data_IF_935563286606
#
_entry.id   IF_935563286606
#
_cell.length_a   1.000
_cell.length_b   1.000
_cell.length_c   1.000
_cell.angle_alpha   90.00
_cell.angle_beta   90.00
_cell.angle_gamma   90.00
#
_symmetry.space_group_name_H-M   'P 1'
#
loop_
_entity.id
_entity.type
_entity.pdbx_description
1 polymer ?
#
# COMPACT_ATOMS: atom_id res chain seq x y z
N UNK A 1 31.20 -33.23 15.10
CA UNK A 1 30.35 -31.21 14.71
C UNK A 1 30.34 -31.06 13.67
N UNK A 2 30.09 -31.66 12.59
CA UNK A 2 29.99 -31.09 11.13
C UNK A 2 28.67 -32.01 10.98
N UNK A 3 28.14 -32.88 11.16
CA UNK A 3 26.84 -33.36 11.43
C UNK A 3 26.00 -32.02 12.13
N UNK A 4 25.97 -31.12 13.28
CA UNK A 4 25.42 -30.14 13.50
C UNK A 4 25.22 -28.58 13.14
N UNK A 5 26.42 -28.76 12.15
CA UNK A 5 26.54 -27.58 11.36
C UNK A 5 25.57 -27.62 9.93
N UNK A 6 25.63 -29.16 9.63
CA UNK A 6 24.61 -29.22 8.59
C UNK A 6 22.65 -29.25 8.66
N UNK A 7 22.69 -29.63 9.76
CA UNK A 7 21.19 -29.54 10.13
C UNK A 7 20.94 -27.82 10.48
N UNK A 8 21.79 -26.88 10.90
CA UNK A 8 21.27 -25.91 10.86
C UNK A 8 21.11 -24.71 9.35
N UNK A 9 21.84 -25.52 8.40
CA UNK A 9 22.18 -24.97 7.42
C UNK A 9 21.08 -25.36 6.39
N UNK A 10 20.20 -26.79 6.76
CA UNK A 10 18.98 -27.12 6.41
C UNK A 10 17.85 -26.22 7.14
N UNK A 11 17.75 -26.19 8.70
CA UNK A 11 16.64 -25.62 9.06
C UNK A 11 16.76 -23.99 8.40
N UNK A 12 17.71 -23.43 8.07
CA UNK A 12 17.79 -21.64 7.47
C UNK A 12 17.31 -22.12 6.35
N UNK A 13 17.73 -23.02 5.31
CA UNK A 13 17.23 -22.96 4.07
C UNK A 13 15.47 -23.53 4.06
N UNK A 14 14.75 -24.20 4.52
CA UNK A 14 13.45 -24.42 4.99
C UNK A 14 12.48 -23.41 5.29
N UNK A 15 13.24 -22.39 6.25
CA UNK A 15 12.95 -20.77 6.61
C UNK A 15 12.79 -20.04 5.51
N UNK A 16 13.90 -20.26 4.88
CA UNK A 16 14.09 -19.25 3.91
C UNK A 16 12.63 -19.78 2.36
N UNK A 17 12.44 -21.29 1.98
CA UNK A 17 11.03 -21.47 1.38
C UNK A 17 10.40 -21.30 1.93
N UNK A 18 9.95 -21.11 3.33
CA UNK A 18 8.61 -20.88 3.63
C UNK A 18 8.24 -19.95 3.82
N UNK A 19 9.62 -18.77 3.98
CA UNK A 19 9.44 -17.37 3.47
C UNK A 19 8.68 -16.78 2.08
N UNK A 20 10.11 -17.80 1.64
CA UNK A 20 9.37 -17.11 -0.26
C UNK A 20 7.99 -17.82 -0.17
N UNK A 21 7.43 -18.94 -0.26
CA UNK A 21 5.87 -19.44 -0.59
C UNK A 21 5.34 -18.57 0.16
N UNK A 22 5.42 -18.25 1.57
CA UNK A 22 4.56 -17.07 2.22
C UNK A 22 4.29 -15.66 1.43
N UNK A 23 5.43 -15.21 0.85
CA UNK A 23 5.25 -14.26 0.24
C UNK A 23 4.60 -14.48 -1.11
N UNK A 24 4.92 -15.13 -2.10
CA UNK A 24 3.96 -15.33 -3.11
C UNK A 24 2.43 -15.62 -2.41
N UNK A 25 2.71 -16.05 -2.06
CA UNK A 25 0.87 -16.34 -1.15
C UNK A 25 0.24 -14.90 -1.39
N UNK A 26 0.89 -14.31 -0.43
CA UNK A 26 0.72 -12.86 -0.31
C UNK A 26 0.37 -11.70 -1.17
N UNK A 27 1.07 -11.97 -2.47
CA UNK A 27 1.01 -11.56 -3.76
C UNK A 27 0.14 -11.73 -4.87
N UNK A 28 -0.20 -12.93 -4.01
CA UNK A 28 -1.34 -13.24 -5.64
C UNK A 28 -2.60 -13.04 -4.70
N UNK A 29 -2.82 -12.89 -3.02
CA UNK A 29 -4.05 -12.65 -2.53
C UNK A 29 -4.06 -11.14 -2.73
N UNK A 30 -2.99 -10.40 -2.84
CA UNK A 30 -2.69 -8.68 -2.80
C UNK A 30 -3.54 -8.86 -4.34
N UNK A 31 -2.81 -9.11 -5.54
CA UNK A 31 -3.47 -8.91 -6.98
C UNK A 31 -5.12 -9.40 -7.17
N UNK A 32 -5.76 -10.38 -6.26
CA UNK A 32 -7.22 -10.85 -6.23
C UNK A 32 -7.67 -9.52 -5.93
N UNK A 33 -7.35 -9.01 -4.73
CA UNK A 33 -7.95 -7.86 -4.16
C UNK A 33 -7.83 -6.20 -5.39
N UNK A 34 -6.29 -5.85 -5.38
CA UNK A 34 -6.03 -4.98 -6.58
C UNK A 34 -6.96 -4.61 -7.32
N UNK A 35 -6.98 -5.72 -8.39
CA UNK A 35 -7.33 -5.66 -9.97
C UNK A 35 -9.29 -5.12 -9.85
N UNK A 36 -9.92 -6.26 -8.97
CA UNK A 36 -11.32 -5.55 -9.10
C UNK A 36 -11.69 -3.55 -9.01
N UNK A 37 -10.73 -3.40 -7.87
CA UNK A 37 -10.70 -1.81 -7.44
C UNK A 37 -10.10 -0.82 -8.11
N UNK A 38 -9.26 -1.49 -8.83
CA UNK A 38 -7.88 -0.71 -9.90
C UNK A 38 -9.03 0.01 -11.27
N UNK A 39 -10.00 -1.14 -11.75
CA UNK A 39 -10.60 -1.72 -12.61
C UNK A 39 -11.92 -0.08 -12.44
N UNK A 40 -11.95 0.17 -10.74
CA UNK A 40 -12.88 1.03 -10.73
C UNK A 40 -12.57 2.13 -9.96
N UNK A 41 -11.24 2.59 -10.56
CA UNK A 41 -10.66 3.64 -9.43
C UNK A 41 -9.69 4.18 -10.82
N UNK A 42 -9.74 5.85 -10.66
CA UNK A 42 -9.12 6.72 -11.47
C UNK A 42 -7.50 6.51 -11.32
N UNK A 43 -7.20 6.33 -9.86
CA UNK A 43 -5.73 6.22 -9.44
C UNK A 43 -5.39 5.17 -7.97
N UNK A 44 -4.78 4.39 -8.27
CA UNK A 44 -4.54 3.71 -7.21
C UNK A 44 -2.90 3.32 -6.31
N UNK A 45 -2.58 3.74 -5.00
CA UNK A 45 -2.06 3.70 -4.62
C UNK A 45 -1.24 2.88 -3.62
N UNK A 46 -0.62 2.04 -3.23
CA UNK A 46 0.01 0.78 -2.88
C UNK A 46 0.89 1.12 -1.84
N UNK A 47 0.31 1.35 -0.49
CA UNK A 47 1.44 1.62 0.17
C UNK A 47 2.48 0.61 0.97
N UNK A 48 3.15 0.81 2.00
CA UNK A 48 3.28 -0.11 2.98
C UNK A 48 3.24 -0.79 3.73
N UNK A 49 3.15 -2.06 3.94
CA UNK A 49 2.16 -2.75 4.52
C UNK A 49 2.91 -2.43 6.09
N UNK A 50 1.82 -2.73 7.12
CA UNK A 50 2.32 -1.97 8.66
C UNK A 50 1.91 -3.90 9.38
N UNK A 51 3.31 -4.44 9.81
CA UNK A 51 3.46 -5.48 10.30
C UNK A 51 2.79 -7.02 9.98
N UNK A 52 3.08 -8.12 10.05
CA UNK A 52 3.25 -9.12 9.69
C UNK A 52 1.77 -9.42 8.94
N UNK A 53 0.57 -9.85 9.33
CA UNK A 53 -0.34 -9.78 9.27
C UNK A 53 -1.18 -9.16 8.07
N UNK A 54 -0.53 -7.55 7.76
CA UNK A 54 -0.88 -7.17 6.86
C UNK A 54 -0.35 -7.26 5.47
N UNK A 55 -1.44 -7.71 4.39
CA UNK A 55 -0.82 -8.13 3.52
C UNK A 55 -0.97 -7.14 2.56
N UNK A 56 -1.94 -6.23 2.41
CA UNK A 56 -2.79 -4.82 1.23
C UNK A 56 -2.95 -3.75 2.40
N UNK A 57 -2.46 -2.60 2.03
CA UNK A 57 -2.65 -1.37 2.06
C UNK A 57 -2.52 -0.43 1.23
N UNK A 58 -3.84 0.13 0.54
CA UNK A 58 -4.00 0.73 -0.70
C UNK A 58 -5.11 1.46 -0.18
N UNK A 59 -4.49 2.77 -1.54
CA UNK A 59 -6.08 4.21 -1.20
C UNK A 59 -6.32 4.07 -3.26
N UNK A 60 -7.43 4.10 -2.87
CA UNK A 60 -8.16 4.58 -4.32
C UNK A 60 -8.31 5.72 -4.14
N UNK A 61 -8.38 6.53 -5.44
CA UNK A 61 -9.09 7.73 -5.85
C UNK A 61 -10.05 7.50 -7.01
N UNK A 62 -11.65 7.61 -6.80
CA UNK A 62 -12.41 7.02 -7.33
C UNK A 62 -13.76 8.43 -7.47
N UNK A 63 -13.70 8.02 -8.72
CA UNK A 63 -15.13 9.04 -8.99
C UNK A 63 -16.22 8.84 -8.47
N UNK A 64 -16.66 10.42 -7.78
CA UNK A 64 -17.83 9.97 -7.24
C UNK A 64 -18.89 9.55 -7.75
N UNK A 65 -19.13 9.90 -9.60
CA UNK A 65 -20.10 9.44 -10.33
C UNK A 65 -20.15 7.87 -9.68
N UNK A 66 -19.11 6.72 -9.50
CA UNK A 66 -18.82 5.42 -9.16
C UNK A 66 -18.73 4.77 -7.14
N UNK A 67 -18.84 6.27 -6.68
CA UNK A 67 -18.57 5.72 -5.34
C UNK A 67 -20.06 4.46 -4.86
N UNK A 68 -20.86 4.42 -5.51
CA UNK A 68 -21.71 3.16 -4.94
C UNK A 68 -21.17 1.49 -5.51
N UNK A 69 -21.00 2.11 -6.91
CA UNK A 69 -19.56 0.60 -7.40
C UNK A 69 -18.76 0.18 -7.00
N UNK A 70 -18.16 1.32 -6.27
CA UNK A 70 -16.68 0.92 -5.61
C UNK A 70 -17.44 0.37 -3.93
N UNK A 71 -17.96 0.67 -3.83
CA UNK A 71 -18.68 -0.17 -2.11
C UNK A 71 -19.32 -1.19 -2.29
N UNK A 72 -20.33 -1.24 -3.41
CA UNK A 72 -20.36 -2.40 -3.87
C UNK A 72 -19.36 -3.75 -4.01
N UNK A 73 -18.58 -3.16 -4.94
CA UNK A 73 -17.11 -4.02 -5.15
C UNK A 73 -16.49 -4.53 -3.52
N UNK A 74 -16.36 -3.66 -3.01
CA UNK A 74 -15.68 -4.14 -1.73
C UNK A 74 -16.60 -4.67 -0.96
N UNK A 75 -17.82 -4.45 -0.95
CA UNK A 75 -18.69 -5.24 -0.16
C UNK A 75 -18.93 -6.60 -0.47
N UNK A 76 -18.85 -6.72 -1.93
CA UNK A 76 -18.49 -8.38 -2.50
C UNK A 76 -17.60 -9.15 -1.89
N UNK A 77 -15.93 -7.94 -2.11
CA UNK A 77 -15.19 -9.27 -1.69
C UNK A 77 -14.76 -9.25 0.04
N UNK A 78 -15.61 -8.40 0.83
CA UNK A 78 -15.60 -8.44 2.35
C UNK A 78 -16.17 -10.05 2.50
N UNK A 79 -17.14 -9.99 1.64
CA UNK A 79 -18.13 -11.37 2.01
C UNK A 79 -17.42 -12.79 1.28
N UNK A 80 -17.39 -12.42 0.24
CA UNK A 80 -16.25 -13.53 -0.46
C UNK A 80 -14.97 -13.53 0.25
N UNK A 81 -14.39 -12.99 1.19
CA UNK A 81 -13.19 -13.70 1.88
C UNK A 81 -12.94 -13.62 3.42
N UNK A 82 -14.78 -13.29 3.65
CA UNK A 82 -14.85 -13.28 5.44
C UNK A 82 -14.45 -14.29 6.27
N UNK A 83 -13.96 -15.37 5.76
CA UNK A 83 -13.67 -16.41 6.39
C UNK A 83 -11.67 -16.61 6.72
N UNK A 84 -11.26 -15.78 5.68
CA UNK A 84 -9.54 -15.85 5.56
C UNK A 84 -9.29 -14.53 5.75
N UNK A 85 -9.69 -13.66 5.66
CA UNK A 85 -9.67 -12.04 5.37
C UNK A 85 -9.87 -11.15 6.48
N UNK A 86 -9.46 -10.30 7.08
CA UNK A 86 -9.98 -8.85 7.40
C UNK A 86 -9.70 -8.02 6.40
N UNK A 87 -10.93 -7.44 6.12
CA UNK A 87 -10.92 -6.08 5.05
C UNK A 87 -11.48 -5.07 5.56
N UNK A 88 -10.80 -3.78 5.91
CA UNK A 88 -11.10 -2.84 6.77
C UNK A 88 -11.39 -1.50 5.77
N UNK A 89 -12.18 -0.84 5.34
CA UNK A 89 -12.54 0.06 4.46
C UNK A 89 -12.57 1.60 5.41
N UNK A 90 -12.38 2.52 5.37
CA UNK A 90 -12.58 3.79 5.60
C UNK A 90 -12.60 4.91 4.73
N UNK A 91 -13.87 5.69 4.73
CA UNK A 91 -13.78 6.69 3.94
C UNK A 91 -14.77 7.44 4.43
N UNK A 92 -15.26 8.59 3.51
CA UNK A 92 -14.15 9.41 2.43
C UNK A 92 -13.05 9.84 3.40
N UNK A 93 -11.80 9.91 3.09
CA UNK A 93 -10.67 10.26 3.72
C UNK A 93 -10.15 11.29 3.10
N UNK A 94 -9.60 12.71 3.40
CA UNK A 94 -8.32 13.16 2.44
C UNK A 94 -7.30 12.79 1.64
N UNK A 95 -7.79 13.59 0.46
CA UNK A 95 -6.95 13.37 -0.84
C UNK A 95 -5.28 12.66 -0.52
N UNK A 96 -4.84 13.08 0.43
CA UNK A 96 -3.19 13.36 0.57
C UNK A 96 -2.04 12.09 0.25
N UNK A 97 -2.57 10.71 -0.30
CA UNK A 97 -2.13 10.15 -1.29
C UNK A 97 -2.24 9.86 -2.30
N UNK A 98 -2.35 10.97 -2.88
CA UNK A 98 -2.76 11.53 -4.47
C UNK A 98 -2.46 13.34 -4.48
N UNK A 99 -1.74 13.74 -3.87
CA UNK A 99 -1.58 15.35 -3.63
C UNK A 99 -0.36 15.56 -3.16
N UNK A 100 0.51 15.65 -3.94
CA UNK A 100 2.01 16.42 -3.60
C UNK A 100 1.97 17.47 -3.68
N UNK A 101 2.27 18.46 -2.55
CA UNK A 101 2.73 19.94 -2.62
C UNK A 101 3.96 20.31 -2.81
N UNK A 102 4.64 20.52 -3.90
CA UNK A 102 6.24 20.97 -3.93
C UNK A 102 6.16 22.63 -3.49
N UNK A 103 6.86 22.95 -2.34
CA UNK A 103 7.23 24.39 -2.15
C UNK A 103 8.71 24.87 -2.69
N UNK A 104 8.61 25.95 -3.80
CA UNK A 104 10.02 26.15 -4.06
C UNK A 104 9.91 27.53 -3.24
N UNK A 105 10.84 27.98 -2.20
CA UNK A 105 11.49 29.74 -2.03
C UNK A 105 12.25 30.30 -2.84
N UNK A 106 11.78 31.32 -3.34
CA UNK A 106 12.47 32.55 -4.02
C UNK A 106 13.00 33.25 -3.09
N UNK A 107 14.25 33.43 -2.86
CA UNK A 107 15.17 34.47 -2.40
C UNK A 107 14.90 35.86 -2.56
N UNK A 108 13.31 36.61 -2.09
CA UNK A 108 13.76 38.43 -2.45
C UNK A 108 14.67 38.52 -1.89
N UNK A 109 15.60 39.02 -2.93
CA UNK A 109 16.67 40.00 -2.76
C UNK A 109 16.13 41.19 -2.43
N UNK A 110 16.48 41.23 -1.20
CA UNK A 110 16.16 42.88 -0.79
C UNK A 110 17.71 43.96 -1.66
N UNK A 111 16.87 44.86 -2.57
CA UNK A 111 17.13 46.00 -3.34
C UNK A 111 17.66 47.00 -2.16
N UNK A 112 19.26 47.01 -1.88
CA UNK A 112 20.15 47.70 -0.72
C UNK A 112 19.24 48.98 -0.80
N UNK A 113 19.11 50.13 0.03
CA UNK A 113 18.82 51.10 0.19
C UNK A 113 19.72 51.94 0.12
N UNK A 114 20.58 52.56 -0.93
CA UNK A 114 21.06 53.44 -1.65
C UNK A 114 20.46 54.81 -0.77
N UNK A 115 20.71 55.11 -0.42
CA UNK A 115 20.32 56.33 0.70
C UNK A 115 21.55 56.43 2.06
N UNK A 116 22.91 56.78 1.51
CA UNK A 116 23.48 57.21 2.52
C UNK A 116 25.16 57.80 1.91
N UNK A 117 25.12 59.60 1.72
CA UNK A 117 26.34 59.96 1.54
C UNK A 117 27.13 59.94 0.54
#
# INVERSE_FOLDING_TARGET
>A
RAAHRSTRERLIQIGELVQKALEEKKEQERALLLKPLEELSIDTKVNNSFGDRMFLNAAFLVDKSRDKEFDDQIRELRERYAERMKITYVGPAPIFNFVNIVIHWEEIREEGSKDAS
#
